data_IF_496749421084
#
_entry.id   IF_496749421084
#
_cell.length_a   1.000
_cell.length_b   1.000
_cell.length_c   1.000
_cell.angle_alpha   90.00
_cell.angle_beta   90.00
_cell.angle_gamma   90.00
#
_symmetry.space_group_name_H-M   'P 1'
#
loop_
_entity.id
_entity.type
_entity.pdbx_description
1 polymer ?
#
# COMPACT_ATOMS: atom_id res chain seq x y z
N UNK A 1 7.18 7.36 0.95
CA UNK A 1 7.76 6.32 0.94
C UNK A 1 7.34 5.09 2.13
N UNK A 2 6.32 5.55 3.19
CA UNK A 2 6.06 4.62 3.76
C UNK A 2 5.66 2.74 3.20
N UNK A 3 4.95 2.47 1.89
CA UNK A 3 4.79 1.73 1.41
C UNK A 3 5.96 0.96 1.06
N UNK A 4 6.77 1.33 0.87
CA UNK A 4 8.33 0.99 -0.16
C UNK A 4 8.97 0.11 1.06
N UNK A 5 8.93 1.20 1.97
CA UNK A 5 10.20 0.71 3.42
C UNK A 5 9.64 -0.59 4.43
N UNK A 6 7.97 -0.42 3.94
CA UNK A 6 7.10 -1.82 4.82
C UNK A 6 7.42 -2.96 4.24
N UNK A 7 7.56 -2.76 2.97
CA UNK A 7 7.49 -4.37 1.80
C UNK A 7 8.97 -4.33 1.83
N UNK A 8 9.93 -4.27 1.78
CA UNK A 8 11.26 -3.94 2.13
C UNK A 8 11.81 -4.78 3.53
N UNK A 9 11.16 -4.26 4.41
CA UNK A 9 11.07 -4.78 5.51
C UNK A 9 9.93 -6.01 6.30
N UNK A 10 8.72 -6.16 5.28
CA UNK A 10 7.96 -7.40 5.55
C UNK A 10 7.66 -8.22 4.26
N UNK A 11 7.64 -7.37 3.15
CA UNK A 11 6.78 -7.94 2.08
C UNK A 11 8.05 -8.96 0.99
N UNK A 12 8.86 -9.82 1.99
CA UNK A 12 9.77 -11.28 1.68
C UNK A 12 8.64 -12.32 1.81
N UNK A 13 7.42 -12.24 0.80
CA UNK A 13 6.71 -13.11 0.71
C UNK A 13 6.08 -13.54 -0.31
N UNK A 14 5.13 -14.99 -0.75
CA UNK A 14 5.05 -14.89 -1.72
C UNK A 14 3.84 -14.34 -2.49
N UNK A 15 3.85 -14.16 -3.68
CA UNK A 15 3.17 -13.54 -4.61
C UNK A 15 2.85 -11.91 -4.09
N UNK A 16 4.10 -11.19 -3.29
CA UNK A 16 4.07 -10.11 -3.13
C UNK A 16 3.93 -8.90 -4.32
N UNK A 17 3.01 -7.89 -4.69
CA UNK A 17 2.83 -7.10 -5.66
C UNK A 17 1.71 -7.72 -6.44
N UNK A 18 1.97 -9.36 -6.60
CA UNK A 18 1.08 -9.94 -7.54
C UNK A 18 -0.39 -10.63 -6.78
N UNK A 19 -0.78 -10.70 -5.82
CA UNK A 19 -1.67 -11.44 -4.80
C UNK A 19 -2.08 -9.71 -4.92
N UNK A 20 -3.14 -9.58 -4.15
CA UNK A 20 -3.77 -8.04 -3.86
C UNK A 20 -4.52 -8.76 -2.30
N UNK A 21 -4.03 -7.40 -1.45
CA UNK A 21 -5.14 -7.55 0.02
C UNK A 21 -6.21 -7.36 -0.04
N UNK A 22 -6.49 -7.75 1.26
CA UNK A 22 -8.20 -7.39 1.39
C UNK A 22 -8.59 -5.94 1.31
N UNK A 23 -9.94 -5.90 0.72
CA UNK A 23 -10.35 -4.84 0.29
C UNK A 23 -10.60 -3.71 1.31
N UNK A 24 -10.91 -4.32 2.20
CA UNK A 24 -11.47 -3.56 3.70
C UNK A 24 -10.02 -2.79 4.53
N UNK A 25 -9.22 -3.86 4.01
CA UNK A 25 -8.03 -3.32 4.65
C UNK A 25 -7.03 -2.41 3.89
N UNK A 26 -7.47 -2.28 2.96
CA UNK A 26 -6.88 -1.57 1.52
C UNK A 26 -7.86 -0.28 1.85
N UNK A 27 -9.06 -0.23 2.03
CA UNK A 27 -9.77 0.97 2.23
C UNK A 27 -9.56 1.47 3.29
N UNK A 28 -8.96 1.23 4.85
CA UNK A 28 -8.53 1.62 6.26
C UNK A 28 -7.78 2.35 5.96
N UNK A 29 -6.92 1.02 5.13
CA UNK A 29 -5.06 1.95 5.12
C UNK A 29 -5.06 2.91 4.58
N UNK A 30 -6.15 3.58 3.38
CA UNK A 30 -6.22 4.42 2.41
C UNK A 30 -7.11 5.73 3.37
N UNK A 31 -7.71 5.18 3.89
CA UNK A 31 -8.32 6.69 5.13
C UNK A 31 -7.18 7.08 5.96
N UNK A 32 -6.70 6.15 6.44
CA UNK A 32 -5.12 6.19 7.38
C UNK A 32 -4.61 7.73 6.51
N UNK A 33 -4.23 7.07 5.42
CA UNK A 33 -3.19 8.41 4.26
C UNK A 33 -3.33 9.53 4.24
N UNK A 34 -5.16 9.84 3.79
CA UNK A 34 -5.41 10.70 3.76
C UNK A 34 -6.05 11.70 4.95
N UNK A 35 -5.70 11.34 6.09
CA UNK A 35 -6.19 12.09 7.25
C UNK A 35 -4.60 12.49 7.92
N UNK A 36 -4.69 13.71 9.15
CA UNK A 36 -3.36 14.38 9.27
C UNK A 36 -2.65 13.48 10.16
N UNK A 37 -1.59 13.13 9.40
CA UNK A 37 -0.86 12.37 10.10
C UNK A 37 0.20 10.87 8.84
N UNK A 38 1.39 10.75 9.60
CA UNK A 38 1.31 9.29 8.88
C UNK A 38 0.67 8.40 9.53
N UNK A 39 0.77 7.04 8.65
CA UNK A 39 0.11 6.30 8.85
C UNK A 39 1.06 5.10 9.54
N UNK A 40 0.31 4.50 10.52
CA UNK A 40 0.80 3.42 11.37
C UNK A 40 0.56 2.15 10.71
N UNK A 41 1.61 1.55 10.59
CA UNK A 41 1.84 0.78 9.05
C UNK A 41 2.45 -0.79 10.67
N UNK A 42 2.69 -0.83 11.48
CA UNK A 42 3.04 -1.41 12.47
C UNK A 42 1.91 -2.15 13.26
N UNK A 43 0.59 -2.19 12.96
CA UNK A 43 -0.82 -2.37 13.22
C UNK A 43 -0.62 -3.80 12.73
N UNK A 44 -1.07 -4.59 13.59
CA UNK A 44 -1.57 -6.41 13.11
C UNK A 44 -1.91 -6.65 12.00
N UNK A 45 -3.17 -5.93 11.91
CA UNK A 45 -3.90 -6.01 10.69
C UNK A 45 -3.23 -5.70 9.14
N UNK A 46 -2.63 -4.47 9.34
CA UNK A 46 -1.51 -4.16 8.14
C UNK A 46 -0.32 -5.56 8.30
N UNK A 47 0.46 -5.78 9.53
CA UNK A 47 1.07 -6.89 9.14
C UNK A 47 0.79 -8.65 9.43
N UNK A 48 -0.62 -8.36 9.16
CA UNK A 48 -1.47 -9.83 8.85
C UNK A 48 -1.68 -9.76 7.16
N UNK A 49 -1.72 -8.68 6.74
CA UNK A 49 -2.57 -8.57 5.44
C UNK A 49 -1.26 -7.48 4.60
N UNK A 50 0.37 -8.29 5.01
CA UNK A 50 1.17 -7.15 3.69
C UNK A 50 0.70 -6.96 2.64
N UNK A 51 -0.10 -7.95 1.89
CA UNK A 51 -0.73 -7.58 0.44
C UNK A 51 -1.31 -6.31 0.35
N UNK A 52 -2.04 -5.47 1.60
CA UNK A 52 -2.83 -4.83 1.52
C UNK A 52 -1.98 -3.66 1.11
N UNK A 53 -0.87 -3.22 1.77
CA UNK A 53 0.40 -2.19 2.07
C UNK A 53 0.80 -2.22 0.04
N UNK A 54 0.86 -3.20 -0.42
CA UNK A 54 1.52 -3.63 -1.58
C UNK A 54 0.72 -3.03 -3.03
N UNK A 55 -0.96 -3.10 -2.19
CA UNK A 55 -2.33 -3.09 -3.23
C UNK A 55 -2.29 -1.54 -3.42
N UNK A 56 -2.20 -0.98 -1.57
CA UNK A 56 -2.37 0.05 -2.14
C UNK A 56 -1.38 1.23 -2.80
N UNK A 57 0.03 0.68 -2.31
CA UNK A 57 1.01 1.33 -3.45
C UNK A 57 0.78 1.65 -4.74
N UNK A 58 0.50 0.22 -5.42
CA UNK A 58 0.01 0.13 -6.73
C UNK A 58 -1.57 1.17 -7.39
N UNK A 59 -2.36 1.30 -5.92
CA UNK A 59 -3.45 2.44 -6.16
C UNK A 59 -3.23 3.42 -6.48
N UNK A 60 -2.12 3.98 -5.59
CA UNK A 60 -1.84 4.76 -5.79
C UNK A 60 -1.12 5.84 -7.41
N UNK A 61 -0.50 5.06 -7.43
CA UNK A 61 0.62 5.25 -8.94
C UNK A 61 -0.72 5.20 -10.18
N UNK A 62 -1.81 4.09 -10.29
CA UNK A 62 -2.28 4.18 -10.88
C UNK A 62 -3.80 5.25 -10.90
N UNK A 63 -3.65 5.97 -10.25
CA UNK A 63 -4.84 6.81 -9.88
C UNK A 63 -4.21 8.44 -9.87
N UNK A 64 -2.97 8.21 -9.70
CA UNK A 64 -2.55 9.49 -10.42
C UNK A 64 -2.99 10.19 -11.70
N UNK A 65 -3.48 11.78 -11.83
CA UNK A 65 -3.73 12.55 -12.90
C UNK A 65 -2.98 12.67 -14.17
N UNK A 66 -1.34 12.66 -13.97
CA UNK A 66 -0.68 11.90 -14.88
C UNK A 66 0.17 10.48 -14.25
N UNK A 67 0.25 9.51 -15.77
CA UNK A 67 0.90 8.66 -15.27
C UNK A 67 2.56 8.79 -14.29
N UNK A 68 2.62 8.20 -13.58
CA UNK A 68 4.07 7.72 -13.41
C UNK A 68 5.36 8.35 -14.63
N UNK A 69 4.98 7.37 -15.70
CA UNK A 69 5.80 7.52 -16.99
C UNK A 69 4.43 8.61 -18.04
N UNK A 70 4.97 9.98 -17.82
CA UNK A 70 4.48 11.02 -18.76
C UNK A 70 3.26 10.59 -20.00
N UNK A 71 2.80 11.23 -20.27
CA UNK A 71 2.03 10.95 -21.33
C UNK A 71 2.83 11.49 -22.47
N UNK A 72 3.85 12.74 -22.11
CA UNK A 72 5.34 12.95 -23.16
C UNK A 72 6.50 12.42 -23.02
#
# INVERSE_FOLDING_TARGET
RNCSEFVEQNGVVDGIYRLSGVSSNIQKLRAEFESDGPPDLNKDVYLQDIHCVSSLCKAYFRELPNPLLTYQ
#
